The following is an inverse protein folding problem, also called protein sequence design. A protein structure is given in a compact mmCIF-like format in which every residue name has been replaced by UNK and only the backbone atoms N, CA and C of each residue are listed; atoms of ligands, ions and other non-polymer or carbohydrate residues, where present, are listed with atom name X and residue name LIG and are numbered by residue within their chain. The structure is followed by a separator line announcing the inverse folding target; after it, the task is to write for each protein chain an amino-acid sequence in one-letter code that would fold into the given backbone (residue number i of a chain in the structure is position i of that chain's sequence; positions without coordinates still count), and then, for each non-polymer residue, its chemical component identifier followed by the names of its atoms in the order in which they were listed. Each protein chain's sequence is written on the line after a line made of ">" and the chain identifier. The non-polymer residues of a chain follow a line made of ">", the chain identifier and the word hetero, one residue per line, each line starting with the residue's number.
data_IF_009250304820
#
_entry.id   IF_009250304820
#
_cell.length_a   1.000
_cell.length_b   1.000
_cell.length_c   1.000
_cell.angle_alpha   90.00
_cell.angle_beta   90.00
_cell.angle_gamma   90.00
#
_symmetry.space_group_name_H-M   'P 1'
#
loop_
_entity.id
_entity.type
_entity.pdbx_description
1 polymer ?
#
# COMPACT_ATOMS: atom_id res chain seq x y z
N UNK A 1 17.16 -3.48 24.05
CA UNK A 1 17.93 -4.60 23.81
C UNK A 1 17.72 -4.40 22.02
N UNK A 2 19.37 -4.76 21.56
CA UNK A 2 19.76 -5.09 20.36
C UNK A 2 18.97 -6.17 19.83
N UNK A 3 18.29 -6.56 18.98
CA UNK A 3 17.91 -7.32 18.17
C UNK A 3 18.62 -7.14 16.49
N UNK A 4 18.64 -8.43 16.09
CA UNK A 4 19.62 -8.81 15.04
C UNK A 4 18.66 -9.48 14.36
N UNK A 5 19.06 -8.58 13.13
CA UNK A 5 18.75 -9.10 11.85
C UNK A 5 19.11 -10.93 11.01
N UNK A 6 18.18 -11.45 11.11
CA UNK A 6 18.65 -12.34 11.03
C UNK A 6 18.35 -12.92 9.15
N UNK A 7 19.53 -12.86 8.48
CA UNK A 7 19.69 -13.51 7.05
C UNK A 7 19.17 -15.44 7.28
N UNK A 8 18.31 -15.62 6.85
CA UNK A 8 18.67 -17.12 6.62
C UNK A 8 19.02 -17.71 5.40
N UNK A 9 20.28 -17.36 5.48
CA UNK A 9 20.86 -18.27 4.25
C UNK A 9 20.41 -20.06 4.17
N UNK A 10 19.69 -20.59 3.26
CA UNK A 10 19.70 -22.33 3.37
C UNK A 10 20.93 -22.64 2.54
N UNK A 11 21.54 -23.43 3.37
CA UNK A 11 22.67 -23.76 2.43
C UNK A 11 21.90 -25.81 2.63
N UNK A 12 21.84 -25.93 1.12
CA UNK A 12 21.78 -27.40 1.12
C UNK A 12 22.76 -28.00 0.35
N UNK A 13 23.19 -29.19 1.11
CA UNK A 13 24.44 -29.73 1.15
C UNK A 13 24.02 -30.77 0.02
N UNK A 14 24.45 -31.18 -0.96
CA UNK A 14 24.54 -32.27 -1.55
C UNK A 14 25.93 -33.51 -1.69
N UNK A 15 25.66 -34.71 -0.96
CA UNK A 15 26.35 -35.46 -0.89
C UNK A 15 26.34 -36.47 -2.51
N UNK A 16 28.10 -36.10 -3.10
CA UNK A 16 28.22 -36.98 -4.42
C UNK A 16 28.67 -38.26 -3.66
N UNK A 17 28.07 -39.16 -4.43
CA UNK A 17 28.03 -40.64 -4.42
C UNK A 17 28.77 -41.04 -5.99
N UNK A 18 30.51 -41.36 -6.02
CA UNK A 18 30.98 -41.36 -7.31
C UNK A 18 30.59 -43.09 -7.79
N UNK A 19 30.44 -43.87 -8.96
CA UNK A 19 30.25 -44.63 -9.30
C UNK A 19 30.82 -44.68 -11.04
N UNK A 20 31.91 -44.64 -11.65
CA UNK A 20 32.50 -44.92 -12.68
C UNK A 20 32.17 -46.40 -13.81
N UNK A 21 32.16 -45.76 -14.95
CA UNK A 21 32.19 -46.71 -16.08
C UNK A 21 31.74 -45.83 -17.45
N UNK A 22 32.98 -45.76 -18.39
CA UNK A 22 33.02 -45.72 -19.98
C UNK A 22 32.45 -44.86 -20.80
N UNK A 23 33.20 -44.57 -21.37
CA UNK A 23 33.26 -43.80 -22.76
C UNK A 23 32.23 -44.30 -23.85
N UNK A 24 31.37 -43.47 -24.70
CA UNK A 24 31.10 -43.40 -25.87
C UNK A 24 30.86 -42.46 -26.77
N UNK A 25 31.70 -41.59 -27.46
CA UNK A 25 30.84 -40.18 -27.88
C UNK A 25 30.36 -40.28 -29.19
N UNK A 26 29.50 -39.67 -29.07
CA UNK A 26 28.18 -38.80 -29.77
C UNK A 26 28.47 -37.34 -29.89
N UNK A 27 29.14 -36.44 -30.92
CA UNK A 27 28.74 -35.62 -31.20
C UNK A 27 27.05 -34.74 -31.39
N UNK A 28 26.61 -34.04 -30.49
CA UNK A 28 25.38 -33.44 -31.14
C UNK A 28 25.37 -32.00 -30.24
N UNK A 29 25.57 -30.89 -31.22
CA UNK A 29 24.92 -29.82 -31.53
C UNK A 29 24.44 -28.88 -30.09
N UNK A 30 25.45 -27.90 -29.57
CA UNK A 30 25.20 -27.02 -28.87
C UNK A 30 24.24 -26.38 -28.75
N UNK A 31 23.20 -26.25 -27.82
CA UNK A 31 22.01 -24.88 -28.02
C UNK A 31 22.24 -24.65 -26.38
N UNK A 32 22.52 -23.20 -26.86
CA UNK A 32 23.26 -22.40 -25.62
C UNK A 32 21.67 -21.97 -24.66
N UNK A 33 21.24 -22.83 -23.75
CA UNK A 33 20.20 -22.10 -22.96
C UNK A 33 20.47 -20.99 -22.78
N UNK A 34 19.78 -19.90 -22.69
CA UNK A 34 20.15 -18.39 -21.90
C UNK A 34 19.13 -18.62 -20.91
N UNK A 35 20.66 -18.64 -19.56
CA UNK A 35 20.28 -18.66 -18.43
C UNK A 35 19.50 -17.39 -18.11
N UNK A 36 17.79 -17.12 -17.94
CA UNK A 36 17.23 -16.39 -17.81
C UNK A 36 17.82 -16.03 -16.23
N UNK A 37 18.33 -14.82 -16.07
CA UNK A 37 19.19 -14.40 -14.76
C UNK A 37 17.86 -13.77 -14.57
N UNK A 38 17.56 -14.34 -13.30
CA UNK A 38 16.51 -14.51 -11.80
C UNK A 38 16.72 -13.49 -11.29
N UNK A 39 16.72 -11.94 -11.22
CA UNK A 39 17.05 -10.88 -11.02
C UNK A 39 16.83 -10.78 -9.36
N UNK A 40 17.55 -11.55 -8.49
CA UNK A 40 16.37 -11.45 -7.13
C UNK A 40 15.60 -10.16 -6.93
N UNK A 41 14.46 -10.76 -6.95
CA UNK A 41 13.75 -9.25 -6.63
C UNK A 41 13.75 -9.27 -4.84
N UNK A 42 14.24 -7.78 -4.83
CA UNK A 42 14.41 -7.32 -3.44
C UNK A 42 13.06 -6.49 -2.94
N UNK A 43 12.79 -7.69 -1.81
CA UNK A 43 10.96 -7.33 -1.55
C UNK A 43 11.81 -6.70 0.26
N UNK A 44 11.31 -5.22 0.55
CA UNK A 44 11.40 -4.44 1.45
C UNK A 44 10.05 -4.87 2.64
N UNK A 45 9.85 -5.25 3.23
CA UNK A 45 9.10 -5.51 4.63
C UNK A 45 8.72 -5.08 5.59
N UNK A 46 8.02 -3.57 5.97
CA UNK A 46 7.32 -2.66 6.56
C UNK A 46 6.71 -3.75 8.06
N UNK A 47 6.98 -4.51 8.53
CA UNK A 47 6.75 -4.95 9.98
C UNK A 47 5.59 -3.43 10.82
N UNK A 48 4.68 -3.68 10.83
CA UNK A 48 3.58 -2.36 11.93
C UNK A 48 4.33 -2.52 13.35
N UNK A 49 5.33 -3.22 13.66
CA UNK A 49 4.92 -3.32 15.27
C UNK A 49 5.44 -2.28 15.89
N UNK A 50 6.33 -1.40 15.50
CA UNK A 50 6.68 -0.02 16.26
C UNK A 50 6.79 1.17 14.99
N UNK A 51 6.52 2.34 15.61
CA UNK A 51 7.01 2.98 14.76
C UNK A 51 8.64 3.26 14.27
N UNK A 52 8.96 3.03 12.86
CA UNK A 52 10.48 3.24 12.27
C UNK A 52 10.71 4.76 11.73
N UNK A 53 11.07 5.55 12.72
CA UNK A 53 11.39 7.51 12.49
C UNK A 53 12.20 7.48 11.94
N UNK A 54 13.38 6.26 11.17
CA UNK A 54 13.87 6.63 10.23
C UNK A 54 13.63 6.54 8.62
N UNK A 55 12.25 5.53 8.78
CA UNK A 55 12.21 4.96 7.29
C UNK A 55 11.22 5.84 6.62
N UNK A 56 10.25 6.48 8.01
CA UNK A 56 8.57 6.42 7.75
C UNK A 56 8.58 7.81 8.77
N UNK A 57 7.41 8.49 7.93
CA UNK A 57 6.85 10.05 9.19
C UNK A 57 5.25 9.83 9.41
N UNK A 58 4.87 10.10 10.28
CA UNK A 58 3.45 10.44 10.41
C UNK A 58 3.26 11.69 10.62
N UNK A 59 1.98 11.84 9.64
CA UNK A 59 1.77 13.60 9.23
C UNK A 59 1.24 14.17 10.05
N UNK A 60 1.65 15.70 10.89
CA UNK A 60 0.94 16.19 11.68
C UNK A 60 1.34 17.12 11.59
N UNK A 61 -0.04 18.22 12.05
CA UNK A 61 -0.50 19.61 12.12
C UNK A 61 -1.00 20.36 10.40
N UNK A 62 -0.75 19.59 9.63
CA UNK A 62 -1.48 20.47 8.39
C UNK A 62 -3.05 19.94 7.99
N UNK A 63 -4.05 20.39 6.76
CA UNK A 63 -5.36 19.60 6.22
C UNK A 63 -4.65 19.58 5.06
N UNK A 64 -4.88 18.94 3.61
CA UNK A 64 -4.79 18.82 2.76
C UNK A 64 -5.78 19.92 1.51
N UNK A 65 -6.82 20.15 2.62
CA UNK A 65 -7.82 21.45 2.17
C UNK A 65 -9.27 20.56 1.71
N UNK A 66 -10.13 21.65 0.42
CA UNK A 66 -10.95 20.72 -0.12
C UNK A 66 -11.87 20.19 0.59
N UNK A 67 -11.84 18.61 0.01
CA UNK A 67 -12.55 17.68 0.25
C UNK A 67 -12.45 16.58 2.07
N UNK A 68 -11.10 17.11 2.53
CA UNK A 68 -10.37 16.09 3.74
C UNK A 68 -10.70 17.34 5.06
N UNK A 69 -11.80 17.14 5.31
CA UNK A 69 -12.38 17.58 6.40
C UNK A 69 -11.76 17.19 8.16
N UNK A 70 -10.23 17.44 7.87
CA UNK A 70 -9.48 16.76 8.82
C UNK A 70 -8.04 17.84 9.02
N UNK A 71 -7.60 17.85 10.22
CA UNK A 71 -6.21 17.86 10.48
C UNK A 71 -5.27 16.83 10.07
N UNK A 72 -4.64 16.41 10.10
CA UNK A 72 -3.64 15.27 10.33
C UNK A 72 -2.64 15.69 11.74
N UNK A 73 -2.65 14.32 12.43
CA UNK A 73 -1.98 14.65 13.74
C UNK A 73 -1.16 13.11 14.05
N UNK A 74 -0.06 13.07 14.46
CA UNK A 74 1.15 11.99 14.26
C UNK A 74 0.31 11.07 15.59
N UNK A 75 -0.58 11.63 16.65
CA UNK A 75 -1.33 11.14 17.18
C UNK A 75 -2.30 9.98 17.49
N UNK A 76 -2.78 10.12 15.91
CA UNK A 76 -4.06 9.21 15.28
C UNK A 76 -2.92 8.31 14.79
N UNK A 77 -1.85 8.54 14.39
CA UNK A 77 -1.23 6.78 14.24
C UNK A 77 -0.22 6.36 15.47
N UNK A 78 -0.98 5.18 15.68
CA UNK A 78 -0.22 4.11 16.86
C UNK A 78 -0.09 2.64 16.48
N UNK A 79 0.57 2.49 17.30
CA UNK A 79 1.63 1.25 16.93
C UNK A 79 1.52 0.38 18.52
N UNK A 80 0.86 -0.48 18.75
CA UNK A 80 0.09 -1.71 19.60
C UNK A 80 0.12 -2.78 18.96
N UNK A 81 0.93 -4.03 19.86
CA UNK A 81 0.66 -5.60 19.57
C UNK A 81 0.60 -5.79 18.58
N UNK A 82 1.85 -5.22 17.25
CA UNK A 82 2.47 -5.28 16.15
C UNK A 82 1.56 -4.92 15.19
N UNK A 83 0.59 -4.41 15.33
CA UNK A 83 -0.97 -3.43 14.49
C UNK A 83 -0.48 -2.01 14.35
N UNK A 84 -0.23 -1.48 13.70
CA UNK A 84 -0.86 -0.01 13.19
C UNK A 84 -2.17 0.27 13.48
N UNK A 85 -2.37 1.18 13.96
CA UNK A 85 -4.21 1.94 14.02
C UNK A 85 -3.81 3.34 13.33
N UNK A 86 -4.23 3.73 12.34
CA UNK A 86 -4.77 5.11 11.90
C UNK A 86 -6.26 5.84 12.21
N UNK A 87 -6.67 6.35 13.29
CA UNK A 87 -7.98 6.62 13.36
C UNK A 87 -8.12 8.27 13.25
N UNK A 88 -9.73 8.52 13.20
CA UNK A 88 -10.08 9.61 12.99
C UNK A 88 -10.59 9.97 14.04
N UNK A 89 -10.30 11.46 14.82
CA UNK A 89 -11.21 11.62 16.12
C UNK A 89 -11.81 13.28 15.98
N UNK A 90 -12.15 13.90 17.14
CA UNK A 90 -12.69 15.27 16.98
C UNK A 90 -11.27 15.82 17.84
N UNK A 91 -10.56 16.63 16.98
CA UNK A 91 -9.45 17.98 17.10
C UNK A 91 -10.07 18.44 18.28
N UNK A 92 -9.26 19.78 18.36
CA UNK A 92 -8.97 20.49 19.73
C UNK A 92 -10.40 21.50 19.19
N UNK A 93 -11.34 21.79 21.07
CA UNK A 93 -12.35 22.32 20.72
C UNK A 93 -13.07 23.34 19.64
N UNK A 94 -11.57 24.07 19.73
CA UNK A 94 -11.70 25.30 18.63
C UNK A 94 -11.10 25.04 17.08
N UNK A 95 -10.97 23.95 16.56
CA UNK A 95 -10.06 23.52 15.30
C UNK A 95 -11.16 23.89 14.07
N UNK A 96 -10.53 23.96 13.02
CA UNK A 96 -11.21 24.10 11.82
C UNK A 96 -10.33 23.40 10.66
N UNK A 97 -10.16 22.59 10.40
CA UNK A 97 -11.48 21.60 10.31
C UNK A 97 -11.59 20.70 11.97
N UNK A 98 -12.89 20.32 12.36
CA UNK A 98 -13.00 19.94 13.42
C UNK A 98 -12.80 18.72 13.76
N UNK A 99 -12.23 17.79 13.06
CA UNK A 99 -11.61 16.20 12.83
C UNK A 99 -10.29 16.49 12.61
N UNK A 100 -9.66 15.19 13.05
CA UNK A 100 -8.73 15.25 13.15
C UNK A 100 -8.11 13.44 12.19
N UNK A 101 -7.63 13.06 11.33
CA UNK A 101 -7.30 11.66 10.42
C UNK A 101 -5.61 11.41 10.68
N UNK A 102 -5.48 10.40 10.50
CA UNK A 102 -4.40 10.05 10.98
C UNK A 102 -3.60 9.27 9.52
N UNK A 103 -2.32 9.89 9.37
CA UNK A 103 -1.68 9.65 7.50
C UNK A 103 -0.41 9.15 8.27
N UNK A 104 0.24 7.97 7.35
CA UNK A 104 1.43 7.47 7.34
C UNK A 104 1.93 7.14 6.29
N UNK A 105 3.53 7.47 5.94
CA UNK A 105 3.91 7.67 4.80
C UNK A 105 5.89 7.22 4.71
N UNK A 106 6.21 6.58 3.99
CA UNK A 106 7.65 6.25 3.82
C UNK A 106 8.64 7.66 3.62
N UNK A 107 9.15 7.72 3.69
CA UNK A 107 10.55 9.09 3.60
C UNK A 107 10.98 8.82 1.98
N UNK A 108 11.29 7.62 1.55
CA UNK A 108 11.92 7.05 0.53
C UNK A 108 10.96 7.31 -0.37
N UNK A 109 11.24 7.06 -2.27
CA UNK A 109 10.49 7.16 -2.85
C UNK A 109 10.55 5.92 -4.08
N UNK A 110 9.53 5.05 -3.54
CA UNK A 110 9.69 3.92 -4.91
C UNK A 110 9.17 3.85 -5.93
N UNK A 111 9.34 2.86 -6.96
CA UNK A 111 9.41 3.17 -8.39
C UNK A 111 8.43 1.33 -9.08
N UNK A 112 8.53 1.31 -10.25
CA UNK A 112 7.91 -0.09 -10.82
C UNK A 112 8.33 -1.08 -9.47
N UNK A 113 7.14 -1.66 -9.34
CA UNK A 113 7.08 -3.28 -8.83
C UNK A 113 6.08 -3.33 -8.01
N UNK A 114 5.65 -4.37 -7.25
CA UNK A 114 4.91 -5.05 -6.13
C UNK A 114 4.38 -4.44 -5.18
N UNK A 115 3.58 -3.98 -4.98
CA UNK A 115 2.85 -3.11 -3.45
C UNK A 115 1.50 -3.80 -2.70
N UNK A 116 1.81 -4.25 -1.92
CA UNK A 116 0.80 -5.02 -0.74
C UNK A 116 0.73 -4.46 0.42
N UNK A 117 -0.28 -4.52 1.12
CA UNK A 117 -0.54 -3.94 2.54
C UNK A 117 -1.70 -5.30 2.98
N UNK A 118 -1.83 -5.60 4.30
CA UNK A 118 -2.45 -6.58 4.97
C UNK A 118 -3.16 -5.27 6.01
N UNK A 119 -4.85 -5.30 5.74
CA UNK A 119 -5.47 -4.22 6.20
C UNK A 119 -6.91 -4.28 6.51
N UNK A 120 -7.32 -3.74 7.36
CA UNK A 120 -8.69 -3.99 7.74
C UNK A 120 -9.11 -2.47 7.75
N UNK A 121 -10.39 -1.87 6.66
CA UNK A 121 -10.90 -0.15 7.22
C UNK A 121 -11.51 -0.08 7.93
N UNK A 122 -11.71 1.15 7.80
CA UNK A 122 -13.28 1.59 8.96
C UNK A 122 -14.51 1.52 7.71
N UNK A 123 -15.80 1.47 8.50
CA UNK A 123 -16.72 0.92 8.72
C UNK A 123 -17.36 2.30 8.88
N UNK A 124 -17.47 3.38 8.16
CA UNK A 124 -18.36 4.38 8.67
C UNK A 124 -18.81 5.37 7.54
N UNK A 125 -20.21 6.32 7.31
CA UNK A 125 -20.43 6.67 6.19
C UNK A 125 -19.53 7.92 6.28
N UNK A 126 -19.02 8.65 4.83
CA UNK A 126 -18.54 9.51 4.97
C UNK A 126 -16.74 9.78 5.19
N UNK A 127 -16.25 8.81 5.07
CA UNK A 127 -14.83 8.04 5.55
C UNK A 127 -14.30 7.59 4.64
N UNK A 128 -12.82 7.80 4.08
CA UNK A 128 -12.07 6.90 3.54
C UNK A 128 -10.74 6.17 4.10
N UNK A 129 -11.00 5.02 4.13
CA UNK A 129 -9.10 4.11 4.53
C UNK A 129 -8.78 4.22 3.18
N UNK A 130 -7.48 4.14 3.03
CA UNK A 130 -6.57 4.01 1.79
C UNK A 130 -5.15 3.50 2.24
N UNK A 131 -4.52 2.67 1.22
CA UNK A 131 -2.95 2.65 0.80
C UNK A 131 -2.66 2.79 -0.60
N UNK A 132 -1.67 3.79 -1.31
CA UNK A 132 -1.89 4.23 -1.87
C UNK A 132 -0.24 5.00 -2.02
N UNK A 133 0.43 5.29 -3.52
CA UNK A 133 1.63 5.66 -3.87
C UNK A 133 1.35 7.20 -4.79
N UNK A 134 1.81 8.32 -3.68
CA UNK A 134 1.56 9.47 -4.02
C UNK A 134 3.04 10.01 -4.28
N UNK A 135 3.14 11.13 -5.27
CA UNK A 135 4.06 12.59 -5.38
C UNK A 135 3.49 13.54 -6.23
N UNK A 136 3.63 14.58 -5.59
CA UNK A 136 3.16 15.70 -6.04
C UNK A 136 4.22 16.57 -5.96
N UNK A 137 3.47 18.26 -5.97
CA UNK A 137 4.20 19.57 -6.37
C UNK A 137 5.10 19.62 -4.96
N UNK A 138 4.62 18.95 -3.78
CA UNK A 138 5.43 19.07 -2.79
C UNK A 138 6.51 18.60 -2.50
N UNK A 139 6.37 17.92 -3.50
CA UNK A 139 7.98 16.92 -3.52
C UNK A 139 8.61 17.27 -4.87
N UNK A 140 8.45 18.43 -5.13
CA UNK A 140 8.57 18.88 -6.79
C UNK A 140 9.00 18.25 -8.31
N UNK A 141 7.76 17.35 -7.93
CA UNK A 141 7.30 16.21 -8.90
C UNK A 141 5.72 16.64 -9.49
N UNK A 142 5.38 16.16 -10.76
CA UNK A 142 4.36 16.03 -11.24
C UNK A 142 3.09 15.20 -10.07
N UNK A 143 1.83 15.65 -10.22
CA UNK A 143 1.15 15.03 -9.44
C UNK A 143 1.03 13.58 -9.77
N UNK A 144 1.17 12.34 -9.30
CA UNK A 144 1.51 11.06 -9.39
C UNK A 144 1.08 10.01 -8.62
N UNK A 145 0.00 9.19 -8.80
CA UNK A 145 -0.89 8.53 -7.74
C UNK A 145 -1.19 7.34 -7.86
N UNK A 146 -1.62 6.08 -7.27
CA UNK A 146 -2.19 4.94 -7.95
C UNK A 146 -2.62 4.47 -5.88
N UNK A 147 -4.02 3.98 -6.01
CA UNK A 147 -4.55 4.23 -4.85
C UNK A 147 -5.42 2.57 -4.98
N UNK A 148 -5.74 2.28 -3.42
CA UNK A 148 -6.33 1.21 -2.93
C UNK A 148 -7.54 2.25 -2.13
N UNK A 149 -8.65 2.37 -2.62
CA UNK A 149 -10.00 3.35 -1.38
C UNK A 149 -10.43 2.37 -0.75
N UNK A 150 -10.66 2.68 0.94
CA UNK A 150 -12.49 1.63 0.68
C UNK A 150 -13.37 2.81 1.45
N UNK A 151 -14.18 3.28 0.70
CA UNK A 151 -15.35 4.06 0.98
C UNK A 151 -15.97 3.41 1.88
N UNK A 152 -16.13 3.95 3.49
CA UNK A 152 -16.48 3.12 4.61
C UNK A 152 -18.06 3.13 5.13
N UNK A 153 -18.79 3.88 3.49
CA UNK A 153 -20.25 3.66 3.25
C UNK A 153 -20.19 2.02 2.86
N UNK A 154 -19.80 1.24 2.23
CA UNK A 154 -20.07 0.03 1.90
C UNK A 154 -18.31 -0.64 1.69
N UNK A 155 -18.15 -1.07 2.49
CA UNK A 155 -16.38 -2.21 3.06
C UNK A 155 -17.12 -3.22 2.06
N UNK A 156 -18.01 -3.77 1.47
CA UNK A 156 -17.95 -4.72 0.55
C UNK A 156 -17.56 -4.83 -0.52
N UNK A 157 -16.97 -3.60 -0.91
CA UNK A 157 -16.21 -2.89 -2.56
C UNK A 157 -14.81 -2.45 -1.73
N UNK A 158 -13.97 -2.19 -2.60
CA UNK A 158 -12.89 -1.34 -2.64
C UNK A 158 -12.85 -0.62 -3.90
N UNK A 159 -12.95 0.64 -4.15
CA UNK A 159 -12.27 1.64 -5.56
C UNK A 159 -10.84 1.47 -5.59
N UNK A 160 -10.32 0.93 -6.94
CA UNK A 160 -8.76 1.21 -7.06
C UNK A 160 -8.98 2.91 -8.07
N UNK A 161 -8.13 3.31 -8.24
CA UNK A 161 -7.72 4.68 -8.93
C UNK A 161 -6.65 5.01 -8.89
N UNK A 162 -6.30 5.76 -10.84
CA UNK A 162 -4.94 6.93 -10.17
C UNK A 162 -4.96 7.75 -10.82
N UNK A 163 -3.85 8.94 -10.96
CA UNK A 163 -3.49 10.02 -11.51
C UNK A 163 -1.87 10.15 -12.06
N UNK A 164 -2.05 10.31 -13.08
CA UNK A 164 -1.02 10.93 -13.90
C UNK A 164 -1.19 12.29 -14.28
N UNK A 165 0.25 13.17 -13.99
CA UNK A 165 0.24 14.55 -13.92
C UNK A 165 -0.85 14.90 -13.52
N UNK A 166 -1.84 14.82 -12.63
CA UNK A 166 -2.52 15.46 -11.86
C UNK A 166 -4.13 14.98 -12.65
N UNK A 167 -4.19 14.14 -13.82
CA UNK A 167 -5.46 13.70 -14.55
C UNK A 167 -6.09 12.42 -13.56
N UNK A 168 -6.91 12.18 -13.00
CA UNK A 168 -7.83 11.27 -12.64
C UNK A 168 -8.79 10.62 -13.62
N UNK A 169 -9.77 10.33 -13.07
CA UNK A 169 -10.90 9.80 -13.72
C UNK A 169 -10.61 8.09 -14.16
N UNK A 170 -10.04 7.67 -13.53
CA UNK A 170 -9.41 6.49 -13.60
C UNK A 170 -10.15 5.38 -12.73
N UNK A 171 -11.34 5.46 -12.00
CA UNK A 171 -12.02 5.31 -11.11
C UNK A 171 -12.59 3.46 -11.15
N UNK A 172 -11.91 2.69 -10.25
CA UNK A 172 -13.09 1.17 -10.52
C UNK A 172 -13.41 0.78 -9.55
N UNK A 173 -14.47 0.24 -9.76
CA UNK A 173 -15.01 -0.59 -8.15
C UNK A 173 -14.70 -2.04 -8.51
N UNK A 174 -14.36 -2.59 -7.43
CA UNK A 174 -14.33 -4.04 -7.50
C UNK A 174 -15.58 -4.93 -6.16
N UNK A 175 -16.33 -5.58 -6.47
CA UNK A 175 -16.99 -6.06 -5.49
C UNK A 175 -16.38 -7.45 -4.90
N UNK A 176 -15.90 -7.54 -3.64
CA UNK A 176 -15.07 -8.33 -2.86
C UNK A 176 -15.74 -9.34 -2.43
N UNK A 177 -16.95 -9.79 -1.99
CA UNK A 177 -17.31 -10.62 -2.10
C UNK A 177 -17.35 -11.04 -0.47
N UNK A 178 -16.90 -10.04 0.45
CA UNK A 178 -16.90 -10.28 1.85
C UNK A 178 -16.98 -8.51 2.10
N UNK A 179 -17.39 -8.53 3.47
CA UNK A 179 -16.69 -7.52 4.59
C UNK A 179 -15.47 -7.10 4.79
N UNK A 180 -15.03 -6.41 4.11
CA UNK A 180 -13.68 -5.77 4.72
C UNK A 180 -13.05 -5.08 5.64
N UNK A 181 -14.02 -4.94 6.41
CA UNK A 181 -13.95 -3.97 7.76
C UNK A 181 -14.48 -5.44 8.76
N UNK A 182 -14.80 -6.45 8.72
CA UNK A 182 -14.87 -7.69 9.55
C UNK A 182 -13.22 -8.48 9.71
N UNK A 183 -12.24 -8.12 8.79
CA UNK A 183 -10.93 -9.02 9.05
C UNK A 183 -9.78 -8.20 7.99
N UNK A 184 -8.67 -8.67 8.68
CA UNK A 184 -7.35 -8.14 7.63
C UNK A 184 -7.78 -9.38 6.56
N UNK A 185 -7.32 -8.51 5.08
CA UNK A 185 -7.19 -8.96 3.84
C UNK A 185 -5.63 -8.42 3.07
N UNK A 186 -5.20 -9.22 2.34
CA UNK A 186 -4.14 -8.46 1.84
C UNK A 186 -4.93 -7.59 0.52
N UNK A 187 -4.40 -6.77 0.30
CA UNK A 187 -4.57 -5.59 -0.94
C UNK A 187 -3.05 -5.15 -1.56
N UNK A 188 -3.10 -5.67 -2.73
CA UNK A 188 -1.99 -4.42 -3.34
C UNK A 188 -2.17 -4.69 -4.68
N UNK A 189 -1.02 -3.79 -5.40
CA UNK A 189 -0.86 -3.09 -7.04
C UNK A 189 0.41 -4.19 -7.35
N UNK A 190 0.54 -4.34 -8.74
CA UNK A 190 1.82 -3.89 -9.26
C UNK A 190 1.94 -2.76 -10.36
N UNK A 191 3.23 -2.18 -10.51
CA UNK A 191 3.29 -1.27 -10.97
C UNK A 191 4.02 -1.37 -11.94
N UNK A 192 4.05 -1.51 -13.39
CA UNK A 192 5.08 -1.70 -14.11
C UNK A 192 4.80 -0.34 -15.74
N UNK A 193 5.88 0.29 -16.00
CA UNK A 193 5.84 0.64 -17.33
C UNK A 193 4.69 1.56 -17.88
N UNK A 194 4.10 0.22 -18.38
CA UNK A 194 3.03 0.09 -19.23
C UNK A 194 1.81 -0.21 -18.64
N UNK A 195 1.72 -0.54 -17.43
CA UNK A 195 0.28 -1.14 -16.47
C UNK A 195 0.31 -1.33 -15.13
N UNK A 196 -0.91 -1.02 -14.69
CA UNK A 196 -0.95 -1.25 -12.86
C UNK A 196 -2.29 -2.64 -12.97
N UNK A 197 -1.90 -3.62 -12.13
CA UNK A 197 -2.54 -5.01 -11.73
C UNK A 197 -2.90 -4.73 -10.58
N UNK A 198 -4.41 -4.79 -9.84
CA UNK A 198 -4.61 -4.01 -8.47
C UNK A 198 -4.76 -6.18 -8.48
N UNK A 199 -4.54 -6.14 -6.96
CA UNK A 199 -4.35 -7.60 -6.40
C UNK A 199 -5.86 -8.03 -5.14
N UNK A 200 -6.63 -8.77 -5.01
CA UNK A 200 -6.92 -9.03 -3.37
C UNK A 200 -6.60 -10.16 -3.20
N UNK A 201 -6.25 -10.77 -1.93
CA UNK A 201 -5.83 -12.24 -1.71
C UNK A 201 -4.95 -12.52 -2.61
N UNK A 202 -3.98 -12.08 -3.07
CA UNK A 202 -3.34 -12.72 -4.09
C UNK A 202 -3.76 -13.12 -5.09
N UNK A 203 -5.17 -12.52 -5.64
CA UNK A 203 -5.49 -12.09 -6.79
C UNK A 203 -5.90 -11.30 -7.73
N UNK A 204 -5.58 -11.63 -8.92
CA UNK A 204 -5.63 -9.62 -9.47
C UNK A 204 -6.62 -10.24 -10.33
N UNK A 205 -7.54 -8.80 -10.28
CA UNK A 205 -8.90 -8.16 -9.93
C UNK A 205 -9.14 -7.17 -11.00
N UNK A 206 -7.89 -6.32 -11.22
CA UNK A 206 -8.34 -5.05 -12.32
C UNK A 206 -6.87 -5.10 -13.07
N UNK A 207 -6.90 -4.50 -14.48
CA UNK A 207 -5.65 -4.01 -14.71
C UNK A 207 -6.11 -3.03 -16.06
N UNK A 208 -5.28 -1.75 -15.82
CA UNK A 208 -4.97 -0.57 -16.27
C UNK A 208 -3.79 -0.63 -17.27
N UNK A 209 -3.73 -0.07 -18.57
CA UNK A 209 -2.39 -0.03 -19.68
C UNK A 209 -2.95 1.14 -20.46
N UNK A 210 -3.37 1.94 -19.64
CA UNK A 210 -3.70 3.89 -20.47
C UNK A 210 -3.49 4.70 -19.26
N UNK A 211 -2.05 5.24 -20.23
CA UNK A 211 -2.26 6.82 -18.86
C UNK A 211 -1.31 6.44 -17.55
N UNK A 212 -0.57 5.23 -17.18
CA UNK A 212 0.19 4.66 -16.64
C UNK A 212 0.87 5.66 -16.12
N UNK A 213 0.76 6.24 -14.64
CA UNK A 213 2.08 7.07 -13.65
C UNK A 213 3.55 6.29 -14.09
N UNK A 214 4.11 7.49 -14.00
CA UNK A 214 5.73 7.45 -14.33
C UNK A 214 6.89 8.13 -12.69
N UNK A 215 6.36 8.47 -12.44
CA UNK A 215 7.26 9.16 -11.37
C UNK A 215 7.27 8.16 -10.08
N UNK A 216 8.45 8.30 -9.22
CA UNK A 216 8.95 7.48 -7.86
C UNK A 216 8.12 8.55 -7.06
N UNK A 217 7.20 7.53 -6.23
CA UNK A 217 6.25 8.41 -5.30
C UNK A 217 6.61 7.30 -3.56
N UNK A 218 5.76 8.08 -2.78
CA UNK A 218 6.13 7.41 -1.20
C UNK A 218 4.89 6.33 -1.29
N UNK A 219 4.75 5.44 -0.34
CA UNK A 219 3.91 4.63 0.09
C UNK A 219 3.24 5.11 1.43
N UNK A 220 2.03 5.73 0.86
CA UNK A 220 1.22 6.21 1.92
C UNK A 220 0.18 5.32 2.51
N UNK A 221 -0.23 5.65 3.63
CA UNK A 221 -1.75 5.18 3.81
C UNK A 221 -2.46 6.62 4.87
N UNK A 222 -3.75 6.22 4.91
CA UNK A 222 -4.53 7.75 5.69
C UNK A 222 -5.99 7.25 5.77
N UNK A 223 -6.66 7.72 7.03
CA UNK A 223 -8.06 7.80 7.24
C UNK A 223 -8.61 9.04 7.63
N UNK A 224 -9.66 9.56 6.53
CA UNK A 224 -10.09 11.01 6.67
C UNK A 224 -11.76 11.22 6.36
N UNK A 225 -12.17 11.92 7.46
CA UNK A 225 -13.68 12.54 7.01
C UNK A 225 -13.62 13.78 6.00
N UNK A 226 -14.74 13.21 4.49
CA UNK A 226 -15.00 14.09 3.92
C UNK A 226 -15.78 14.81 4.05
N UNK A 227 -15.84 15.99 3.17
CA UNK A 227 -16.62 16.87 3.54
C UNK A 227 -16.90 17.89 1.69
N UNK A 228 -18.30 18.35 1.66
CA UNK A 228 -18.76 18.52 0.10
C UNK A 228 -18.77 17.30 -0.61
N UNK A 229 -18.42 15.98 -0.13
CA UNK A 229 -18.28 14.68 -1.60
C UNK A 229 -19.48 13.73 -0.54
N UNK A 230 -20.72 13.78 -0.76
CA UNK A 230 -21.93 13.29 -0.02
C UNK A 230 -21.92 12.10 -0.83
N UNK A 231 -21.86 12.34 -2.43
CA UNK A 231 -22.87 11.83 -3.53
C UNK A 231 -21.26 10.57 -3.60
N UNK A 232 -20.23 10.84 -3.38
CA UNK A 232 -19.22 9.98 -3.06
C UNK A 232 -19.12 9.40 -1.73
N UNK A 233 -18.99 9.69 -0.44
CA UNK A 233 -19.14 8.68 1.04
C UNK A 233 -19.74 9.36 0.83
N UNK A 234 -21.31 9.10 0.81
CA UNK A 234 -22.54 9.64 2.04
C UNK A 234 -21.51 11.01 3.08
N UNK A 235 -22.53 11.39 3.45
CA UNK A 235 -22.29 12.36 4.97
C UNK A 235 -21.80 11.57 6.10
N UNK A 236 -20.30 12.47 6.30
CA UNK A 236 -19.98 11.70 7.73
C UNK A 236 -21.09 12.23 8.85
N UNK A 237 -21.59 10.97 9.60
CA UNK A 237 -22.16 11.22 10.52
C UNK A 237 -21.60 11.74 12.18
N UNK A 238 -20.01 12.16 12.11
CA UNK A 238 -19.46 12.67 13.35
C UNK A 238 -19.12 11.89 14.77
N UNK A 239 -19.61 10.65 14.42
CA UNK A 239 -19.19 9.58 15.24
C UNK A 239 -17.65 8.77 15.21
N UNK A 240 -16.75 9.29 16.33
CA UNK A 240 -15.62 9.23 16.67
C UNK A 240 -15.24 8.57 17.92
N UNK A 241 -14.41 8.51 18.34
CA UNK A 241 -13.10 7.65 17.18
C UNK A 241 -13.66 6.68 16.62
N UNK A 242 -13.25 6.31 14.91
CA UNK A 242 -12.97 5.25 14.35
C UNK A 242 -11.84 5.07 13.88
N UNK A 243 -11.86 4.10 13.11
CA UNK A 243 -10.28 3.45 13.29
C UNK A 243 -9.39 2.31 11.91
N UNK A 244 -8.94 2.45 11.43
CA UNK A 244 -8.43 1.26 10.29
C UNK A 244 -7.45 1.12 11.12
N UNK A 245 -7.32 -0.25 10.58
CA UNK A 245 -5.46 -1.03 11.23
C UNK A 245 -4.94 -1.57 10.02
N UNK A 246 -3.52 -1.70 10.57
CA UNK A 246 -2.71 -2.00 9.19
C UNK A 246 -1.57 -3.17 9.95
N UNK A 247 -1.53 -3.88 9.63
CA UNK A 247 -0.61 -5.34 10.04
C UNK A 247 0.74 -4.94 9.38
N UNK A 248 0.64 -4.97 8.05
CA UNK A 248 1.91 -4.99 7.07
C UNK A 248 2.00 -4.44 6.42
N UNK A 249 3.17 -3.86 5.52
CA UNK A 249 3.31 -3.19 3.91
C UNK A 249 4.47 -3.58 3.43
N UNK A 250 4.36 -4.18 2.44
CA UNK A 250 5.47 -4.28 1.45
C UNK A 250 5.40 -3.97 0.25
N UNK A 251 6.88 -3.79 -0.42
CA UNK A 251 7.44 -2.90 -1.98
C UNK A 251 8.57 -4.60 -2.18
N UNK A 252 7.94 -5.13 -3.12
CA UNK A 252 8.82 -6.14 -4.41
C UNK A 252 9.33 -5.70 -5.52
N UNK A 253 10.79 -5.28 -5.57
CA UNK A 253 11.26 -4.55 -6.72
C UNK A 253 11.05 -5.76 -7.64
#
# INVERSE_FOLDING_TARGET
>A
MKRKILISSFLICFLFSACSSKEKDIATSQNPNEAVNEQDASTLVFELDEYDEILTEKADGWTNGSMFDCTWRGDNVTFLDGIMTLKIDQDGENSSPKWSGGEYRTKDFYHYGKYEVSMKPIKNDGVVSSFFTYTGPSDNNPWDEIDIEFLGKDTTKVQFNYFTNGIGLHEFIYDLGFDASQDYHVYGFEWLEDSITWYVDGVAVHTATEDIPSTPSKIMMNVWPGTGVDSWLNAFDGQVPVKAQYDWFQYTK
#
